data_IF_824608736284
#
_entry.id   IF_824608736284
#
_cell.length_a   1.000
_cell.length_b   1.000
_cell.length_c   1.000
_cell.angle_alpha   90.00
_cell.angle_beta   90.00
_cell.angle_gamma   90.00
#
_symmetry.space_group_name_H-M   'P 1'
#
loop_
_entity.id
_entity.type
_entity.pdbx_description
1 polymer ?
#
# COMPACT_ATOMS: atom_id res chain seq x y z
N UNK A 1 -30.12 7.15 21.69
CA UNK A 1 -29.55 8.57 22.38
C UNK A 1 -27.71 8.91 21.75
N UNK A 2 -28.19 9.86 20.74
CA UNK A 2 -26.86 9.52 19.78
C UNK A 2 -26.02 11.15 20.24
N UNK A 3 -25.26 10.87 21.17
CA UNK A 3 -24.71 11.73 21.52
C UNK A 3 -23.40 12.27 19.71
N UNK A 4 -24.36 13.15 19.08
CA UNK A 4 -23.54 14.03 17.83
C UNK A 4 -22.46 14.75 18.46
N UNK A 5 -21.53 14.60 17.88
CA UNK A 5 -20.13 15.51 17.94
C UNK A 5 -20.30 17.25 17.52
N UNK A 6 -21.48 17.52 17.60
CA UNK A 6 -22.11 18.62 17.27
C UNK A 6 -21.75 19.68 18.65
N UNK A 7 -21.90 19.47 19.65
CA UNK A 7 -21.45 20.27 20.77
C UNK A 7 -20.41 20.85 21.30
N UNK A 8 -18.63 20.23 20.63
CA UNK A 8 -17.72 20.47 21.01
C UNK A 8 -17.27 21.58 20.33
N UNK A 9 -17.76 21.93 18.75
CA UNK A 9 -17.16 23.35 17.89
C UNK A 9 -17.78 24.48 18.30
N UNK A 10 -18.66 24.63 19.62
CA UNK A 10 -19.59 25.83 19.36
C UNK A 10 -18.88 26.97 19.81
N UNK A 11 -17.45 27.01 20.55
CA UNK A 11 -16.74 27.96 21.22
C UNK A 11 -15.33 28.35 21.02
N UNK A 12 -15.05 27.77 20.03
CA UNK A 12 -13.62 28.36 19.60
C UNK A 12 -12.97 28.82 18.68
N UNK A 13 -12.41 30.51 18.95
CA UNK A 13 -12.27 31.31 18.26
C UNK A 13 -11.12 30.91 17.60
N UNK A 14 -11.30 31.77 15.76
CA UNK A 14 -10.12 30.90 14.53
C UNK A 14 -8.61 31.40 15.41
N UNK A 15 -8.47 32.35 16.25
CA UNK A 15 -7.31 33.33 16.63
C UNK A 15 -6.88 31.70 17.82
N UNK A 16 -7.37 31.11 18.64
CA UNK A 16 -7.42 29.97 19.36
C UNK A 16 -6.68 28.48 18.46
N UNK A 17 -7.08 28.86 17.57
CA UNK A 17 -7.38 27.61 16.60
C UNK A 17 -5.96 27.64 16.08
N UNK A 18 -5.43 29.03 15.54
CA UNK A 18 -4.28 29.58 15.01
C UNK A 18 -2.76 29.55 16.15
N UNK A 19 -3.28 30.22 17.26
CA UNK A 19 -2.29 29.82 17.96
C UNK A 19 -2.04 28.57 19.07
N UNK A 20 -2.92 27.69 18.88
CA UNK A 20 -3.06 26.13 19.67
C UNK A 20 -3.27 24.90 18.99
N UNK A 21 -2.82 25.19 17.62
CA UNK A 21 -2.94 23.95 16.59
C UNK A 21 -3.40 22.49 17.34
N UNK A 22 -1.93 22.37 17.91
CA UNK A 22 -1.76 21.33 18.97
C UNK A 22 -2.66 20.80 19.77
N UNK A 23 -3.85 21.80 20.12
CA UNK A 23 -4.43 21.20 21.52
C UNK A 23 -5.77 21.49 20.94
N UNK A 24 -6.28 22.25 19.45
CA UNK A 24 -7.51 21.55 18.98
C UNK A 24 -7.59 21.10 17.43
N UNK A 25 -6.24 20.68 17.12
CA UNK A 25 -6.61 19.95 15.89
C UNK A 25 -5.50 18.53 15.97
N UNK A 26 -4.18 18.85 16.85
CA UNK A 26 -3.67 17.60 16.86
C UNK A 26 -3.92 16.54 16.10
N UNK A 27 -3.41 15.22 16.77
CA UNK A 27 -3.82 13.84 16.10
C UNK A 27 -5.41 14.07 15.77
N UNK A 28 -6.39 14.47 16.60
CA UNK A 28 -7.63 14.18 15.93
C UNK A 28 -8.30 14.89 14.47
N UNK A 29 -7.54 15.99 14.26
CA UNK A 29 -7.31 16.60 12.91
C UNK A 29 -6.80 15.75 11.80
N UNK A 30 -5.58 15.50 12.02
CA UNK A 30 -4.27 14.13 11.26
C UNK A 30 -5.30 13.04 10.91
N UNK A 31 -5.67 12.33 12.40
CA UNK A 31 -6.63 10.79 12.23
C UNK A 31 -7.65 11.14 11.57
N UNK A 32 -8.54 11.85 11.24
CA UNK A 32 -9.54 12.53 10.64
C UNK A 32 -8.90 12.82 8.91
N UNK A 33 -8.52 12.96 8.69
CA UNK A 33 -7.11 13.85 7.58
C UNK A 33 -7.13 12.32 6.44
N UNK A 34 -5.94 11.53 7.32
CA UNK A 34 -5.58 10.45 6.67
C UNK A 34 -6.57 9.15 6.74
N UNK A 35 -7.77 9.37 7.99
CA UNK A 35 -8.89 8.58 7.42
C UNK A 35 -9.80 8.74 6.19
N UNK A 36 -9.87 10.38 5.71
CA UNK A 36 -11.03 10.24 4.61
C UNK A 36 -10.83 9.86 3.38
N UNK A 37 -9.60 9.54 3.23
CA UNK A 37 -9.21 8.46 1.79
C UNK A 37 -8.08 8.13 2.11
N UNK A 38 -8.56 6.57 1.32
CA UNK A 38 -7.34 5.41 0.96
C UNK A 38 -6.01 5.91 0.24
N UNK A 39 -6.13 6.42 -0.53
CA UNK A 39 -5.20 7.62 -0.89
C UNK A 39 -4.12 8.71 -0.05
N UNK A 40 -4.88 8.62 1.02
CA UNK A 40 -3.99 9.76 2.26
C UNK A 40 -3.90 8.20 3.22
N UNK A 41 -4.17 7.38 3.11
CA UNK A 41 -3.68 6.17 4.50
C UNK A 41 -2.43 5.63 4.29
N UNK A 42 -1.15 6.44 4.65
CA UNK A 42 0.05 5.84 4.26
C UNK A 42 0.66 6.33 4.92
N UNK A 43 1.36 5.11 5.70
CA UNK A 43 2.62 4.69 6.89
C UNK A 43 3.81 4.43 6.27
N UNK A 44 4.76 4.84 7.40
CA UNK A 44 6.03 3.93 6.71
C UNK A 44 6.13 2.56 7.40
N UNK A 45 7.02 2.09 6.33
CA UNK A 45 7.27 0.20 6.34
C UNK A 45 8.31 -0.41 7.50
N UNK A 46 9.50 1.31 7.78
CA UNK A 46 10.12 0.64 9.03
C UNK A 46 10.98 -0.52 8.17
N UNK A 47 11.51 -0.34 7.07
CA UNK A 47 11.92 -1.45 6.28
C UNK A 47 13.48 -1.83 6.78
N UNK A 48 14.38 -0.59 6.63
CA UNK A 48 15.28 -0.81 7.75
C UNK A 48 15.43 -1.04 8.85
N UNK A 49 14.87 -0.38 9.65
CA UNK A 49 14.63 -0.63 11.23
C UNK A 49 14.50 -2.23 11.50
N UNK A 50 13.47 -2.46 10.64
CA UNK A 50 12.85 -4.20 10.63
C UNK A 50 14.22 -5.23 10.18
N UNK A 51 14.90 -4.51 9.16
CA UNK A 51 16.32 -5.39 8.58
C UNK A 51 17.16 -5.47 9.84
N UNK A 52 17.14 -3.96 10.45
CA UNK A 52 18.24 -3.87 11.73
C UNK A 52 17.65 -4.49 12.98
N UNK A 53 16.41 -4.89 13.21
CA UNK A 53 15.85 -5.59 14.53
C UNK A 53 16.10 -7.45 13.58
N UNK A 54 16.06 -7.86 12.49
CA UNK A 54 16.21 -9.21 11.82
C UNK A 54 17.60 -9.70 12.46
N UNK A 55 18.54 -8.48 11.74
CA UNK A 55 19.80 -8.75 12.09
C UNK A 55 20.45 -9.01 13.73
N UNK A 56 20.09 -8.50 14.26
CA UNK A 56 19.84 -8.64 15.61
C UNK A 56 19.75 -9.92 16.11
N UNK A 57 18.60 -10.12 15.66
CA UNK A 57 17.94 -11.45 16.21
C UNK A 57 18.84 -12.81 15.67
N UNK A 58 19.58 -12.43 14.29
CA UNK A 58 20.34 -13.09 14.00
C UNK A 58 21.30 -13.81 14.29
N UNK A 59 22.27 -12.55 15.01
CA UNK A 59 23.48 -12.59 15.52
C UNK A 59 23.28 -13.21 17.04
N UNK A 60 22.09 -12.89 18.03
CA UNK A 60 21.60 -13.63 18.91
C UNK A 60 21.25 -15.40 18.88
N UNK A 61 20.75 -15.34 17.69
CA UNK A 61 20.70 -17.14 17.15
C UNK A 61 21.96 -17.48 17.20
N UNK A 62 22.64 -16.72 16.30
CA UNK A 62 23.92 -17.33 16.18
C UNK A 62 25.39 -17.79 17.16
N UNK A 63 25.04 -16.78 18.30
CA UNK A 63 25.62 -16.99 19.84
C UNK A 63 25.05 -17.81 20.37
N UNK A 64 24.01 -18.48 20.28
CA UNK A 64 23.00 -19.48 21.26
C UNK A 64 23.67 -21.09 20.63
N UNK A 65 23.33 -21.08 19.07
CA UNK A 65 23.87 -21.91 18.34
C UNK A 65 25.30 -21.92 18.90
N UNK A 66 25.96 -21.48 18.40
CA UNK A 66 27.19 -21.66 18.88
C UNK A 66 27.53 -22.16 20.41
N UNK A 67 26.87 -21.61 21.14
CA UNK A 67 26.92 -22.03 22.75
C UNK A 67 26.48 -23.26 22.68
N UNK A 68 25.08 -23.61 22.30
CA UNK A 68 24.71 -24.87 21.98
C UNK A 68 25.92 -25.93 21.28
N UNK A 69 26.59 -25.70 20.14
CA UNK A 69 27.60 -26.56 19.98
C UNK A 69 28.91 -26.92 20.51
N UNK A 70 29.30 -25.80 21.37
CA UNK A 70 30.45 -25.85 22.12
C UNK A 70 30.11 -27.27 23.25
N UNK A 71 28.89 -26.88 24.07
CA UNK A 71 28.27 -27.69 24.54
C UNK A 71 27.99 -29.05 24.16
N UNK A 72 27.75 -29.05 23.33
CA UNK A 72 27.75 -30.64 22.66
C UNK A 72 28.62 -31.23 22.23
N UNK A 73 30.13 -30.58 21.92
CA UNK A 73 31.16 -30.82 21.54
C UNK A 73 31.58 -31.34 22.90
N UNK A 74 31.22 -30.71 23.93
CA UNK A 74 32.39 -31.43 25.06
C UNK A 74 31.59 -31.88 25.94
N UNK A 75 30.25 -32.57 25.57
CA UNK A 75 29.27 -33.92 26.04
C UNK A 75 29.45 -34.85 25.18
N UNK A 76 30.49 -34.87 23.78
CA UNK A 76 30.75 -35.86 22.62
C UNK A 76 31.87 -36.15 23.18
N UNK A 77 33.25 -35.81 23.72
CA UNK A 77 34.62 -36.16 24.36
C UNK A 77 34.48 -37.34 25.02
N UNK A 78 35.27 -37.95 24.79
CA UNK A 78 35.52 -39.68 25.16
C UNK A 78 35.96 -39.16 26.85
N UNK A 79 36.83 -38.02 27.53
CA UNK A 79 36.60 -37.36 28.88
C UNK A 79 35.19 -37.52 29.48
N UNK A 80 34.34 -36.89 28.72
CA UNK A 80 33.10 -36.67 29.20
C UNK A 80 31.81 -37.78 30.20
N UNK A 81 31.35 -37.44 30.84
CA UNK A 81 30.44 -38.37 31.74
C UNK A 81 29.37 -38.91 30.75
N UNK A 82 29.26 -40.78 30.83
CA UNK A 82 28.62 -41.36 29.78
C UNK A 82 27.31 -41.11 30.08
N UNK A 83 26.68 -40.12 29.14
CA UNK A 83 25.32 -39.44 29.21
C UNK A 83 24.73 -39.63 27.53
N UNK A 84 23.63 -40.33 27.83
CA UNK A 84 22.65 -40.31 26.21
C UNK A 84 22.20 -39.41 25.77
N UNK A 85 23.00 -38.79 24.94
CA UNK A 85 23.15 -37.60 24.07
C UNK A 85 21.78 -38.07 23.05
N UNK A 86 21.60 -38.99 22.90
CA UNK A 86 20.41 -39.36 21.89
C UNK A 86 18.86 -39.30 22.13
N UNK A 87 18.60 -38.78 23.16
CA UNK A 87 17.38 -38.43 24.27
C UNK A 87 16.77 -37.60 24.19
N UNK A 88 16.15 -36.60 24.06
CA UNK A 88 15.23 -35.78 24.89
C UNK A 88 14.57 -36.30 26.23
N UNK A 89 14.04 -37.09 26.09
CA UNK A 89 12.99 -37.83 27.04
C UNK A 89 14.43 -38.30 28.19
N UNK A 90 15.56 -38.70 28.02
CA UNK A 90 16.13 -38.98 28.97
C UNK A 90 17.70 -37.66 29.21
N UNK A 91 16.53 -36.79 29.11
CA UNK A 91 17.95 -35.68 29.15
C UNK A 91 18.38 -35.69 30.87
N UNK A 92 19.36 -35.64 30.66
CA UNK A 92 20.05 -34.80 32.05
C UNK A 92 20.28 -33.91 32.37
N UNK A 93 20.62 -32.85 31.24
CA UNK A 93 21.62 -31.73 31.20
C UNK A 93 20.37 -30.55 30.64
N UNK A 94 20.45 -30.03 32.10
CA UNK A 94 19.50 -28.72 32.37
C UNK A 94 20.19 -27.56 31.25
N UNK A 95 21.07 -27.05 30.94
CA UNK A 95 21.85 -26.07 30.28
C UNK A 95 21.44 -26.81 29.10
N UNK A 96 21.65 -27.98 28.23
CA UNK A 96 21.17 -27.96 27.11
C UNK A 96 19.62 -27.94 26.78
N UNK A 97 18.79 -27.97 27.66
CA UNK A 97 17.45 -27.57 27.56
C UNK A 97 17.47 -26.25 27.93
N UNK A 98 17.84 -25.30 28.38
CA UNK A 98 17.94 -23.85 29.09
C UNK A 98 18.16 -23.26 27.18
N UNK A 99 19.31 -23.54 26.87
CA UNK A 99 19.57 -23.06 25.12
C UNK A 99 18.48 -23.09 24.29
N UNK A 100 18.56 -24.52 24.02
CA UNK A 100 17.29 -24.88 23.08
C UNK A 100 15.93 -24.30 23.41
N UNK A 101 15.32 -23.93 24.80
CA UNK A 101 14.15 -23.18 25.08
C UNK A 101 14.45 -21.74 24.50
N UNK A 102 15.33 -20.71 24.83
CA UNK A 102 15.87 -20.00 24.52
C UNK A 102 15.99 -19.55 23.16
N UNK A 103 16.28 -20.52 21.59
CA UNK A 103 17.01 -20.94 20.88
C UNK A 103 14.97 -20.66 20.05
N UNK A 104 14.19 -21.78 20.75
CA UNK A 104 12.97 -21.43 20.26
C UNK A 104 11.93 -19.76 20.76
N UNK A 105 12.53 -19.38 21.55
CA UNK A 105 12.11 -18.01 21.93
C UNK A 105 12.37 -17.38 20.84
N UNK A 106 13.52 -17.29 20.79
CA UNK A 106 14.56 -15.90 19.33
C UNK A 106 13.84 -16.91 17.84
N UNK A 107 13.89 -17.72 17.61
CA UNK A 107 12.88 -17.98 16.43
C UNK A 107 11.44 -17.97 16.50
N UNK A 108 10.83 -18.26 17.62
CA UNK A 108 9.55 -17.64 17.42
C UNK A 108 9.24 -15.80 17.06
N UNK A 109 10.11 -15.45 17.89
CA UNK A 109 9.90 -13.48 17.71
C UNK A 109 10.55 -13.35 16.41
N UNK A 110 11.72 -14.02 15.80
CA UNK A 110 12.25 -13.86 14.05
C UNK A 110 11.34 -14.14 13.10
N UNK A 111 10.83 -15.39 13.11
CA UNK A 111 9.86 -15.68 12.38
C UNK A 111 8.09 -15.29 12.74
N UNK A 112 7.91 -14.44 13.88
CA UNK A 112 6.63 -13.40 14.19
C UNK A 112 7.18 -12.01 13.27
N UNK A 113 8.60 -11.62 13.45
CA UNK A 113 9.01 -10.44 13.01
C UNK A 113 9.09 -11.11 11.56
N UNK A 114 9.36 -11.84 10.88
CA UNK A 114 9.12 -12.19 9.42
C UNK A 114 7.77 -12.11 9.25
N UNK A 115 6.79 -13.17 9.72
CA UNK A 115 5.06 -13.37 9.53
C UNK A 115 4.59 -11.43 9.28
N UNK A 116 4.84 -11.15 11.02
CA UNK A 116 3.87 -10.51 11.28
C UNK A 116 4.28 -8.96 10.49
N UNK A 117 5.18 -8.65 10.30
CA UNK A 117 6.04 -7.85 8.55
C UNK A 117 5.16 -8.17 7.20
N UNK A 118 4.72 -9.62 7.25
CA UNK A 118 4.18 -10.14 6.10
C UNK A 118 2.19 -10.50 6.68
N UNK A 119 1.85 -9.77 7.47
CA UNK A 119 0.43 -10.47 7.85
C UNK A 119 -0.89 -9.16 7.98
N UNK A 120 -0.13 -7.70 7.52
CA UNK A 120 -1.10 -6.87 7.79
C UNK A 120 -2.33 -6.26 6.75
N UNK A 121 -3.07 -7.51 5.67
CA UNK A 121 -3.32 -7.36 4.59
C UNK A 121 -5.03 -8.25 4.64
N UNK A 122 -4.79 -9.11 5.16
CA UNK A 122 -6.08 -10.17 5.23
C UNK A 122 -6.81 -11.01 6.24
N UNK A 123 -8.25 -10.22 6.62
CA UNK A 123 -8.89 -10.49 7.63
C UNK A 123 -9.45 -11.75 7.01
N UNK A 124 -9.40 -13.03 7.76
CA UNK A 124 -9.51 -14.25 7.29
C UNK A 124 -9.19 -15.44 6.14
N UNK A 125 -7.54 -15.60 6.90
CA UNK A 125 -7.36 -16.76 6.04
C UNK A 125 -6.91 -17.46 7.21
N UNK A 126 -6.54 -19.22 7.19
CA UNK A 126 -6.11 -20.00 7.98
C UNK A 126 -5.02 -20.32 7.94
N UNK A 127 -4.02 -20.49 8.95
CA UNK A 127 -2.84 -20.78 9.05
C UNK A 127 -1.69 -21.43 8.51
N UNK A 128 -1.96 -22.48 7.19
CA UNK A 128 -1.56 -23.67 6.74
C UNK A 128 -0.67 -23.03 5.61
N UNK A 129 -1.42 -21.86 5.03
CA UNK A 129 -0.77 -21.28 3.71
C UNK A 129 0.02 -20.21 3.49
N UNK A 130 0.69 -19.94 4.93
CA UNK A 130 2.26 -18.90 4.87
C UNK A 130 3.39 -18.87 3.66
N UNK A 131 3.23 -19.70 3.44
CA UNK A 131 4.66 -19.44 2.28
C UNK A 131 4.41 -18.36 1.57
N UNK A 132 3.12 -18.52 0.74
CA UNK A 132 2.95 -18.44 -1.29
C UNK A 132 2.86 -16.77 -0.88
N UNK A 133 1.90 -15.86 0.28
CA UNK A 133 1.53 -14.38 0.01
C UNK A 133 2.70 -13.31 0.22
N UNK A 134 3.99 -13.41 -0.09
CA UNK A 134 4.98 -12.87 0.58
C UNK A 134 5.76 -11.75 -0.61
N UNK A 135 5.70 -11.95 -1.70
CA UNK A 135 5.74 -10.79 -2.60
C UNK A 135 5.30 -9.69 -2.77
N UNK A 136 4.08 -9.64 -1.78
CA UNK A 136 2.87 -8.52 -1.76
C UNK A 136 3.73 -6.84 -0.84
N UNK A 137 3.90 -6.87 -0.09
CA UNK A 137 4.39 -5.68 0.56
C UNK A 137 5.60 -4.88 0.07
N UNK A 138 6.40 -5.54 -0.44
CA UNK A 138 7.86 -5.54 -1.54
C UNK A 138 7.26 -5.15 -2.69
N UNK A 139 6.27 -5.90 -2.95
CA UNK A 139 5.77 -5.60 -4.61
C UNK A 139 4.97 -4.26 -4.61
N UNK A 140 3.99 -4.09 -3.62
CA UNK A 140 3.27 -3.07 -3.52
C UNK A 140 4.03 -1.47 -4.02
N UNK A 141 2.99 -1.54 -5.17
CA UNK A 141 3.86 -0.22 -5.74
C UNK A 141 4.03 1.27 -4.85
N UNK A 142 5.04 1.77 -5.18
CA UNK A 142 5.57 2.93 -4.74
C UNK A 142 4.12 4.15 -4.60
N UNK A 143 4.25 4.68 -3.35
CA UNK A 143 3.39 5.86 -3.04
C UNK A 143 3.21 7.25 -3.83
N UNK A 144 2.47 7.54 -4.83
CA UNK A 144 2.34 8.41 -5.97
C UNK A 144 2.76 9.70 -4.48
N UNK A 145 3.81 10.37 -6.03
CA UNK A 145 3.90 11.13 -5.23
C UNK A 145 3.18 12.81 -4.72
N UNK A 146 2.42 12.83 -5.69
CA UNK A 146 1.10 13.28 -5.28
C UNK A 146 0.25 13.12 -3.98
N UNK A 147 0.60 12.17 -3.64
CA UNK A 147 -0.30 11.85 -2.28
C UNK A 147 0.62 12.27 -1.21
N UNK A 148 1.63 11.46 -1.27
CA UNK A 148 2.90 12.68 -0.17
C UNK A 148 2.90 14.19 -0.19
N UNK A 149 2.71 14.91 -1.58
CA UNK A 149 2.77 16.23 -1.16
C UNK A 149 1.35 16.22 -0.87
N UNK A 150 -0.19 15.65 -0.64
CA UNK A 150 -1.44 16.24 -0.23
C UNK A 150 -1.26 16.23 1.37
N UNK A 151 -0.03 15.29 1.50
CA UNK A 151 -0.31 14.90 3.19
C UNK A 151 1.15 16.24 3.38
N UNK A 152 2.21 16.37 3.13
CA UNK A 152 2.99 17.56 3.76
C UNK A 152 2.61 18.57 3.10
N UNK A 153 1.39 19.13 2.00
CA UNK A 153 0.56 20.47 2.32
C UNK A 153 -0.37 19.97 3.37
N UNK A 154 -0.90 19.02 4.14
CA UNK A 154 -1.55 19.55 5.28
C UNK A 154 -0.81 19.85 6.37
N UNK A 155 0.40 19.18 6.59
CA UNK A 155 1.56 19.87 7.86
C UNK A 155 1.55 20.83 7.60
N UNK A 156 1.57 21.70 6.24
CA UNK A 156 2.43 22.71 6.02
C UNK A 156 1.03 23.93 6.48
N UNK A 157 -0.43 23.28 6.35
CA UNK A 157 -1.14 24.40 6.67
C UNK A 157 -1.73 23.98 8.42
N UNK A 158 -1.04 22.95 8.80
CA UNK A 158 -1.46 23.06 10.28
C UNK A 158 0.24 23.16 10.66
N UNK A 159 0.90 24.33 11.00
CA UNK A 159 2.13 24.05 11.46
C UNK A 159 1.97 23.51 13.13
N UNK A 160 2.80 22.94 13.59
CA UNK A 160 2.80 22.80 15.09
C UNK A 160 1.50 22.39 15.78
N UNK A 161 0.66 21.30 14.56
CA UNK A 161 -0.39 20.58 15.01
C UNK A 161 0.00 19.11 15.39
N UNK A 162 0.75 18.68 14.70
CA UNK A 162 2.30 17.23 15.16
C UNK A 162 2.97 17.97 15.55
N UNK A 163 4.53 17.45 16.09
CA UNK A 163 5.64 17.41 16.56
C UNK A 163 6.71 17.13 15.53
N UNK A 164 7.08 18.41 15.08
CA UNK A 164 8.79 18.01 14.04
C UNK A 164 8.92 16.56 13.72
N UNK A 165 9.43 16.17 14.87
CA UNK A 165 10.28 14.91 14.75
C UNK A 165 9.15 13.46 14.28
N UNK A 166 8.00 13.77 14.49
CA UNK A 166 6.85 12.99 13.91
C UNK A 166 6.07 12.93 12.63
N UNK A 167 6.57 14.56 11.46
CA UNK A 167 6.32 14.55 10.80
C UNK A 167 7.29 14.40 9.58
N UNK A 168 8.27 13.92 10.32
CA UNK A 168 10.11 13.82 9.22
C UNK A 168 10.03 12.60 8.10
N UNK A 169 8.94 11.38 8.78
CA UNK A 169 8.68 10.38 8.18
C UNK A 169 8.13 10.50 6.88
N UNK A 170 7.60 11.59 6.28
CA UNK A 170 6.72 11.68 4.66
C UNK A 170 8.24 12.85 4.00
N UNK A 171 9.08 12.76 4.62
CA UNK A 171 11.05 12.85 3.35
C UNK A 171 11.29 12.01 2.78
N UNK A 172 11.11 10.86 3.60
CA UNK A 172 11.82 9.50 2.71
C UNK A 172 10.69 8.45 2.10
N UNK A 173 10.46 8.73 0.85
CA UNK A 173 9.49 8.03 0.07
C UNK A 173 9.74 6.86 -0.36
N UNK A 174 10.80 6.13 -0.10
CA UNK A 174 10.86 4.57 -0.36
C UNK A 174 10.60 4.28 0.83
N UNK A 175 10.17 4.48 1.96
CA UNK A 175 10.30 3.59 3.17
C UNK A 175 8.16 4.07 3.80
N UNK A 176 7.56 4.48 2.30
CA UNK A 176 6.54 4.79 2.29
C UNK A 176 5.66 4.24 1.97
N UNK A 177 4.14 3.49 2.37
CA UNK A 177 3.34 2.80 1.42
C UNK A 177 2.05 2.67 1.57
N UNK A 178 0.99 2.76 1.10
CA UNK A 178 -0.25 2.82 1.08
C UNK A 178 -0.95 1.70 1.36
N UNK A 179 -1.87 1.57 2.73
CA UNK A 179 -2.37 0.42 3.19
C UNK A 179 -3.16 -0.04 2.22
N UNK A 180 -3.77 0.35 1.12
CA UNK A 180 -5.00 0.36 0.65
C UNK A 180 -4.49 0.01 -0.52
N UNK A 181 -4.34 -0.78 -1.70
CA UNK A 181 -3.76 -0.19 -3.21
C UNK A 181 -4.75 0.14 -3.90
N UNK A 182 -5.06 1.02 -3.94
CA UNK A 182 -5.66 1.58 -5.21
C UNK A 182 -5.23 1.27 -6.69
N UNK A 183 -5.56 -0.24 -7.84
CA UNK A 183 -5.23 0.37 -9.10
C UNK A 183 -5.96 1.27 -9.90
N UNK A 184 -5.42 2.12 -10.50
CA UNK A 184 -5.95 3.34 -10.95
C UNK A 184 -5.25 2.73 -12.42
N UNK A 185 -6.62 3.28 -13.55
CA UNK A 185 -6.36 2.74 -14.59
C UNK A 185 -5.52 3.77 -15.36
N UNK A 186 -4.61 3.60 -16.60
CA UNK A 186 -3.51 4.16 -17.53
C UNK A 186 -4.14 5.56 -17.67
N UNK A 187 -5.49 5.22 -17.98
CA UNK A 187 -6.40 6.17 -18.92
C UNK A 187 -6.60 7.63 -17.77
N UNK A 188 -6.94 7.20 -16.07
CA UNK A 188 -7.53 7.99 -14.86
C UNK A 188 -5.95 8.80 -14.52
N UNK A 189 -4.77 7.66 -14.70
CA UNK A 189 -3.50 8.31 -14.23
C UNK A 189 -3.38 9.81 -15.06
N UNK A 190 -3.92 9.83 -16.33
CA UNK A 190 -3.36 10.57 -17.30
C UNK A 190 -4.47 12.11 -17.33
N UNK A 191 -5.53 11.66 -17.07
CA UNK A 191 -5.86 12.80 -16.47
C UNK A 191 -6.33 13.15 -15.27
N UNK A 192 -6.02 12.94 -14.35
CA UNK A 192 -5.43 13.18 -12.76
C UNK A 192 -3.96 13.78 -13.15
N UNK A 193 -2.81 13.59 -13.90
CA UNK A 193 -2.32 14.34 -13.99
C UNK A 193 -2.13 15.89 -14.49
N UNK A 194 -3.67 15.55 -15.39
CA UNK A 194 -4.32 16.82 -15.85
C UNK A 194 -4.48 17.79 -14.53
N UNK A 195 -4.31 19.24 -14.35
CA UNK A 195 -4.33 20.34 -13.42
C UNK A 195 -5.85 20.73 -14.06
N UNK A 196 -6.37 21.14 -15.10
CA UNK A 196 -7.76 21.23 -15.39
C UNK A 196 -8.67 20.69 -15.18
N UNK A 197 -8.17 19.46 -15.26
CA UNK A 197 -9.60 18.70 -14.99
C UNK A 197 -9.64 18.42 -13.53
N UNK A 198 -9.03 18.50 -12.76
CA UNK A 198 -9.15 18.57 -10.98
C UNK A 198 -10.08 19.89 -11.04
N UNK A 199 -9.33 20.47 -11.34
CA UNK A 199 -9.98 21.99 -10.79
C UNK A 199 -11.67 22.42 -11.03
N UNK A 200 -12.16 21.70 -12.20
CA UNK A 200 -13.93 21.49 -12.47
C UNK A 200 -14.33 21.07 -10.93
N UNK A 201 -15.73 21.76 -11.77
CA UNK A 201 -16.52 22.64 -9.87
C UNK A 201 -16.90 21.32 -9.91
N UNK A 202 -17.32 20.22 -11.02
CA UNK A 202 -18.45 18.88 -10.73
C UNK A 202 -17.71 18.01 -10.24
N UNK A 203 -16.19 17.68 -9.96
CA UNK A 203 -15.90 17.07 -9.16
C UNK A 203 -15.41 16.79 -7.64
N UNK A 204 -15.93 17.86 -7.71
CA UNK A 204 -15.64 18.44 -5.86
C UNK A 204 -16.78 17.98 -4.98
N UNK A 205 -16.19 16.98 -3.95
CA UNK A 205 -17.11 16.64 -3.13
C UNK A 205 -17.71 18.18 -1.93
N UNK A 206 -18.59 18.00 -1.44
CA UNK A 206 -18.80 19.39 -0.32
C UNK A 206 -17.95 19.17 0.97
N UNK A 207 -17.16 20.20 1.60
CA UNK A 207 -16.62 20.00 2.97
C UNK A 207 -17.07 19.31 3.61
N UNK A 208 -16.03 17.93 3.61
CA UNK A 208 -16.64 16.96 5.20
C UNK A 208 -16.41 17.29 6.28
N UNK A 209 -15.53 18.92 6.58
CA UNK A 209 -16.21 19.22 8.36
C UNK A 209 -15.11 20.72 8.21
N UNK A 210 -15.90 21.98 8.77
CA UNK A 210 -15.74 22.94 8.38
C UNK A 210 -14.42 23.92 8.79
N UNK A 211 -13.53 23.06 8.92
CA UNK A 211 -11.76 22.86 9.02
C UNK A 211 -11.50 23.08 7.62
N UNK A 212 -12.01 23.99 6.91
CA UNK A 212 -10.51 24.57 5.57
C UNK A 212 -9.49 23.21 5.02
N UNK A 213 -9.68 23.55 3.46
CA UNK A 213 -8.94 23.50 2.45
C UNK A 213 -8.49 21.80 2.21
N UNK A 214 -8.85 21.06 2.43
CA UNK A 214 -8.55 19.70 1.43
C UNK A 214 -9.19 19.61 0.29
N UNK A 215 -8.75 19.68 -0.97
CA UNK A 215 -9.78 19.39 -2.03
C UNK A 215 -9.92 18.05 -2.36
N UNK A 216 -11.45 17.49 -2.22
CA UNK A 216 -11.78 16.20 -2.19
C UNK A 216 -12.40 16.42 -3.70
N UNK A 217 -11.74 15.63 -4.68
CA UNK A 217 -12.73 14.89 -5.42
C UNK A 217 -13.32 13.93 -5.36
N UNK A 218 -14.18 13.52 -6.16
CA UNK A 218 -15.17 12.51 -6.02
C UNK A 218 -14.72 10.96 -6.87
N UNK A 219 -13.78 10.15 -6.32
CA UNK A 219 -13.01 9.22 -7.21
C UNK A 219 -14.13 8.62 -8.04
N UNK A 220 -15.50 8.39 -7.01
CA UNK A 220 -16.27 7.50 -7.63
C UNK A 220 -17.09 7.88 -9.29
N UNK A 221 -17.30 9.72 -8.91
CA UNK A 221 -17.88 10.53 -9.92
C UNK A 221 -16.59 10.27 -11.34
N UNK A 222 -15.43 10.35 -10.83
CA UNK A 222 -14.43 10.39 -11.87
C UNK A 222 -14.32 8.93 -12.90
N UNK A 223 -14.09 7.84 -11.68
CA UNK A 223 -14.59 6.66 -12.74
C UNK A 223 -15.99 6.53 -13.46
N UNK A 224 -16.92 6.84 -12.44
CA UNK A 224 -17.97 6.80 -13.43
C UNK A 224 -17.90 7.16 -14.44
N UNK A 225 -17.42 9.10 -14.99
CA UNK A 225 -17.37 9.84 -15.76
C UNK A 225 -16.28 8.93 -17.04
N UNK A 226 -14.97 8.41 -16.51
CA UNK A 226 -13.88 7.97 -17.30
C UNK A 226 -14.53 7.00 -17.78
N UNK A 227 -15.29 6.34 -17.33
CA UNK A 227 -15.96 5.14 -18.13
C UNK A 227 -17.02 5.09 -19.13
N UNK A 228 -17.87 6.01 -19.07
CA UNK A 228 -18.61 6.45 -19.32
C UNK A 228 -18.03 7.42 -21.05
N UNK A 229 -17.20 8.15 -21.04
CA UNK A 229 -16.37 8.64 -21.85
C UNK A 229 -15.84 7.46 -22.89
N UNK A 230 -15.07 6.63 -22.27
CA UNK A 230 -14.34 5.26 -22.62
C UNK A 230 -15.07 4.84 -23.12
N UNK A 231 -16.46 4.18 -22.60
CA UNK A 231 -17.86 3.88 -23.51
C UNK A 231 -18.44 4.46 -24.74
N UNK A 232 -18.40 5.82 -24.93
CA UNK A 232 -18.53 6.26 -25.97
C UNK A 232 -17.82 6.64 -26.98
N UNK A 233 -16.36 6.87 -26.94
CA UNK A 233 -15.35 6.70 -27.45
C UNK A 233 -15.17 5.45 -28.27
N UNK A 234 -15.31 4.09 -27.72
CA UNK A 234 -15.33 2.66 -28.04
C UNK A 234 -16.64 2.68 -29.13
N UNK A 235 -17.63 2.89 -29.29
CA UNK A 235 -18.88 3.04 -29.77
C UNK A 235 -18.61 4.03 -30.86
N UNK A 236 -17.98 5.11 -30.96
CA UNK A 236 -17.50 5.61 -31.90
C UNK A 236 -16.15 4.80 -33.12
N UNK A 237 -15.44 4.39 -32.09
CA UNK A 237 -14.28 3.79 -33.01
C UNK A 237 -15.14 2.31 -33.63
N UNK A 238 -16.29 1.89 -33.17
CA UNK A 238 -16.59 0.53 -33.77
C UNK A 238 -18.09 0.76 -34.95
N UNK A 239 -18.36 2.00 -34.69
CA UNK A 239 -19.41 2.31 -36.05
C UNK A 239 -18.66 3.68 -37.06
N UNK A 240 -17.58 4.26 -36.70
CA UNK A 240 -16.76 5.00 -37.10
C UNK A 240 -16.45 4.34 -39.00
N UNK A 241 -15.33 3.41 -38.66
CA UNK A 241 -15.41 2.57 -39.74
C UNK A 241 -15.95 2.42 -40.27
N UNK A 242 -17.11 1.88 -40.25
CA UNK A 242 -18.53 1.37 -40.80
C UNK A 242 -19.16 2.53 -41.67
N UNK A 243 -19.17 3.47 -41.36
CA UNK A 243 -19.86 4.75 -41.93
C UNK A 243 -18.69 5.29 -43.24
N UNK A 244 -16.99 5.49 -43.04
CA UNK A 244 -16.31 5.84 -43.48
C UNK A 244 -16.21 4.76 -44.65
N UNK A 245 -16.32 3.49 -44.93
CA UNK A 245 -16.10 2.22 -45.79
C UNK A 245 -17.26 2.47 -46.45
N UNK A 246 -18.22 2.98 -46.45
CA UNK A 246 -19.56 3.13 -47.26
C UNK A 246 -19.11 4.47 -47.77
N UNK A 247 -18.76 4.75 -47.78
CA UNK A 247 -17.75 6.05 -48.88
C UNK A 247 -16.76 5.15 -49.49
N UNK A 248 -15.63 4.53 -49.39
CA UNK A 248 -14.75 3.99 -50.21
C UNK A 248 -15.03 3.13 -51.29
N UNK A 249 -14.93 3.42 -52.48
CA UNK A 249 -14.96 1.80 -53.38
C UNK A 249 -13.30 1.51 -53.45
N UNK A 250 -12.62 2.01 -53.51
CA UNK A 250 -10.78 1.23 -53.42
C UNK A 250 -11.36 0.57 -52.79
N UNK A 251 -10.68 -0.91 -52.82
CA UNK A 251 -10.38 -1.84 -51.76
C UNK A 251 -9.47 -1.83 -51.16
N UNK A 252 -8.13 -1.34 -51.70
CA UNK A 252 -7.10 -0.88 -50.56
C UNK A 252 -6.90 -0.27 -49.95
N UNK A 253 -7.97 1.10 -50.67
CA UNK A 253 -7.91 1.86 -49.44
C UNK A 253 -8.50 1.68 -48.08
N UNK A 254 -10.11 0.83 -48.54
CA UNK A 254 -10.70 -0.24 -47.65
C UNK A 254 -10.21 -0.77 -46.25
N UNK A 255 -8.48 -1.60 -46.87
CA UNK A 255 -8.26 -2.89 -46.05
C UNK A 255 -7.36 -1.25 -45.41
N UNK A 256 -6.88 -0.70 -45.75
CA UNK A 256 -5.95 0.18 -45.01
C UNK A 256 -6.80 1.39 -43.38
N UNK A 257 -7.72 1.33 -44.33
CA UNK A 257 -8.88 2.37 -43.30
C UNK A 257 -8.92 1.59 -42.15
N UNK A 258 -9.63 -0.07 -42.29
CA UNK A 258 -10.11 -1.14 -40.94
C UNK A 258 -8.84 -1.72 -40.27
N UNK A 259 -7.45 -1.80 -40.97
CA UNK A 259 -6.25 -1.84 -40.14
C UNK A 259 -5.88 -0.71 -39.27
N UNK A 260 -5.95 0.67 -39.90
CA UNK A 260 -5.43 1.78 -39.00
C UNK A 260 -6.89 2.05 -37.97
N UNK A 261 -7.74 1.61 -38.30
CA UNK A 261 -8.86 1.30 -36.74
C UNK A 261 -8.70 0.74 -35.64
N UNK A 262 -8.24 -0.72 -36.41
CA UNK A 262 -7.75 -1.73 -35.34
C UNK A 262 -6.45 -1.32 -34.52
N UNK A 263 -5.05 -0.77 -34.44
CA UNK A 263 -4.40 0.06 -34.26
C UNK A 263 -4.83 0.80 -33.33
N UNK A 264 -5.37 1.66 -33.58
CA UNK A 264 -6.02 2.96 -32.61
C UNK A 264 -6.79 2.05 -31.68
N UNK A 265 -7.96 1.03 -31.57
CA UNK A 265 -8.47 0.16 -31.39
C UNK A 265 -7.83 -0.11 -30.21
N UNK A 266 -6.91 -1.10 -30.65
CA UNK A 266 -5.83 -1.74 -29.39
C UNK A 266 -5.21 -0.75 -28.78
N UNK A 267 -4.84 0.71 -29.13
CA UNK A 267 -4.29 1.72 -28.43
C UNK A 267 -5.17 1.96 -27.41
N UNK A 268 -6.43 1.92 -27.55
CA UNK A 268 -7.24 2.80 -26.46
C UNK A 268 -7.63 1.94 -25.25
N UNK A 269 -7.51 0.43 -26.18
CA UNK A 269 -8.07 -0.71 -25.17
C UNK A 269 -7.11 -0.65 -24.00
N UNK A 270 -5.40 -0.63 -24.51
CA UNK A 270 -4.61 -0.80 -23.39
C UNK A 270 -4.36 0.73 -22.48
N UNK A 271 -5.06 1.86 -22.88
CA UNK A 271 -5.11 2.82 -22.08
C UNK A 271 -6.34 2.94 -21.18
N UNK A 272 -7.46 1.92 -21.35
CA UNK A 272 -8.38 1.92 -20.69
C UNK A 272 -8.63 0.46 -19.72
N UNK A 273 -7.95 -0.57 -19.87
CA UNK A 273 -8.01 -1.18 -19.05
C UNK A 273 -6.97 -1.14 -18.29
N UNK A 274 -7.00 -2.23 -17.19
CA UNK A 274 -6.24 -1.92 -15.98
C UNK A 274 -4.86 -3.37 -16.65
N UNK A 275 -5.78 -4.51 -16.94
CA UNK A 275 -4.85 -5.74 -17.54
C UNK A 275 -3.75 -5.41 -18.63
N UNK A 276 -2.77 -5.67 -18.64
CA UNK A 276 -1.82 -5.31 -19.69
C UNK A 276 -2.63 -5.95 -21.11
N UNK A 277 -2.15 -5.51 -22.19
CA UNK A 277 -2.85 -5.79 -23.64
C UNK A 277 -3.23 -7.35 -24.20
N UNK A 278 -1.98 -7.93 -23.63
CA UNK A 278 -1.50 -9.41 -23.99
C UNK A 278 -1.99 -10.33 -22.88
N UNK A 279 -2.99 -9.96 -21.71
CA UNK A 279 -3.57 -11.21 -20.75
C UNK A 279 -4.93 -10.52 -21.44
N UNK A 280 -5.18 -9.55 -21.75
CA UNK A 280 -6.76 -9.39 -22.19
C UNK A 280 -6.58 -10.09 -23.26
N UNK A 281 -5.93 -10.39 -24.39
CA UNK A 281 -5.82 -10.88 -25.91
C UNK A 281 -5.69 -12.45 -25.67
N UNK A 282 -4.81 -13.30 -24.76
CA UNK A 282 -5.20 -14.33 -23.90
C UNK A 282 -6.41 -14.98 -23.76
N UNK A 283 -7.12 -14.57 -22.76
CA UNK A 283 -8.39 -14.58 -22.12
C UNK A 283 -9.49 -14.78 -23.44
N UNK A 284 -9.39 -14.10 -24.15
CA UNK A 284 -10.24 -13.81 -25.33
C UNK A 284 -9.91 -14.74 -26.45
N UNK A 285 -9.26 -15.66 -26.24
CA UNK A 285 -8.54 -16.99 -27.38
C UNK A 285 -8.73 -17.94 -26.83
N UNK A 286 -8.93 -18.48 -25.36
CA UNK A 286 -9.32 -19.57 -24.60
C UNK A 286 -10.71 -19.97 -24.33
#
# INVERSE_FOLDING_TARGET
MNLTDDNVSAGISPEDLRKKPWKYIGYRGFSKFIASDNDFFIFRRFSELTARVLLALQDELQELESQLLILENRLSQASAPDIHNGSFRQETQQMRLRLIREIDSRLRAYSQIITTSMVSASANIPADELIIQHSDLRSRSRVPKKDVISISNWFHNHRNAILREETEYINEPNDLFAVVPKAKTPLRQLLERSSHFRLWRLWRKGPISEMENVHYGSDQRIDLFVALMSTVVGLMMLIGPLWILAFVTQTVKRLGIITAFLVIFLCFVSFTTVARPFESLGATAA
#
